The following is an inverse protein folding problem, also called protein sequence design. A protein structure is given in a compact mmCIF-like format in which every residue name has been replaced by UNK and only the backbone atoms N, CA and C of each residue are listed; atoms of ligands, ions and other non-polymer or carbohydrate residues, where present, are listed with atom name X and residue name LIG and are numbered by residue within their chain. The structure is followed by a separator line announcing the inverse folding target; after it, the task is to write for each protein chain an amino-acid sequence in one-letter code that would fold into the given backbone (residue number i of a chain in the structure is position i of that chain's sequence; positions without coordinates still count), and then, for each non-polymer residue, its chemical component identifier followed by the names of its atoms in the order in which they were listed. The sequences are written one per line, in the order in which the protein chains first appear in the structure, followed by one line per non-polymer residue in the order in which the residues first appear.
data_IF_522503812000
#
_entry.id   IF_522503812000
#
_cell.length_a   1.000
_cell.length_b   1.000
_cell.length_c   1.000
_cell.angle_alpha   90.00
_cell.angle_beta   90.00
_cell.angle_gamma   90.00
#
_symmetry.space_group_name_H-M   'P 1'
#
loop_
_entity.id
_entity.type
_entity.pdbx_description
1 polymer ?
#
# COMPACT_ATOMS: atom_id res chain seq x y z
N UNK A 1 -42.79 -56.67 8.00
CA UNK A 1 -43.43 -55.53 7.72
C UNK A 1 -43.32 -54.51 8.73
N UNK A 2 -43.11 -53.29 8.55
CA UNK A 2 -43.03 -52.18 9.40
C UNK A 2 -43.25 -52.59 10.85
N UNK A 3 -42.57 -50.99 11.48
CA UNK A 3 -42.24 -50.19 10.87
C UNK A 3 -40.71 -49.68 11.79
N UNK A 4 -39.86 -49.10 10.98
CA UNK A 4 -38.94 -47.75 10.98
C UNK A 4 -39.00 -47.12 12.56
N UNK A 5 -37.91 -46.74 13.02
CA UNK A 5 -36.72 -46.15 12.81
C UNK A 5 -37.29 -45.02 13.57
N UNK A 6 -36.08 -44.82 14.77
CA UNK A 6 -35.64 -43.48 15.23
C UNK A 6 -35.22 -42.42 14.05
N UNK A 7 -35.66 -41.27 14.00
CA UNK A 7 -35.20 -40.21 14.00
C UNK A 7 -35.57 -38.79 14.20
N UNK A 8 -34.79 -38.08 15.23
CA UNK A 8 -35.25 -36.50 15.69
C UNK A 8 -33.71 -36.37 15.95
N UNK A 9 -32.86 -36.01 15.18
CA UNK A 9 -31.78 -35.77 15.32
C UNK A 9 -32.08 -34.42 15.04
N UNK A 10 -31.66 -33.68 16.25
CA UNK A 10 -31.39 -31.60 16.45
C UNK A 10 -31.07 -31.64 15.21
N UNK A 11 -32.12 -30.26 14.55
CA UNK A 11 -31.57 -29.50 13.95
C UNK A 11 -30.75 -28.44 14.52
N UNK A 12 -29.10 -28.54 14.36
CA UNK A 12 -27.83 -27.72 14.86
C UNK A 12 -27.91 -27.21 12.84
N UNK A 13 -28.78 -25.96 13.26
CA UNK A 13 -28.56 -24.97 12.12
C UNK A 13 -26.86 -24.31 12.86
N UNK A 14 -25.87 -24.82 12.77
CA UNK A 14 -24.90 -23.59 12.33
C UNK A 14 -25.09 -22.49 11.69
N UNK A 15 -25.20 -21.56 12.37
CA UNK A 15 -25.31 -19.75 12.20
C UNK A 15 -23.49 -20.42 11.53
N UNK A 16 -23.68 -19.98 10.14
CA UNK A 16 -22.72 -19.76 9.71
C UNK A 16 -22.61 -18.22 9.86
N UNK A 17 -21.65 -17.87 11.08
CA UNK A 17 -21.41 -16.38 11.47
C UNK A 17 -20.74 -15.91 10.78
N UNK A 18 -21.33 -14.28 10.11
CA UNK A 18 -20.04 -13.25 10.09
C UNK A 18 -18.90 -13.64 9.49
N UNK A 19 -18.46 -13.83 7.86
CA UNK A 19 -17.73 -14.03 7.09
C UNK A 19 -17.61 -12.39 6.44
N UNK A 20 -18.44 -11.36 6.67
CA UNK A 20 -18.65 -10.32 6.09
C UNK A 20 -17.23 -9.18 6.26
N UNK A 21 -17.06 -9.50 7.88
CA UNK A 21 -16.15 -8.29 8.34
C UNK A 21 -14.93 -7.70 8.00
N UNK A 22 -14.26 -9.24 7.41
CA UNK A 22 -12.79 -8.74 6.89
C UNK A 22 -13.13 -8.73 5.45
N UNK A 23 -14.26 -8.69 4.43
CA UNK A 23 -14.49 -8.35 3.54
C UNK A 23 -14.89 -7.03 3.26
N UNK A 24 -15.44 -6.25 4.53
CA UNK A 24 -15.90 -4.82 4.22
C UNK A 24 -14.01 -4.11 4.54
N UNK A 25 -13.81 -4.52 5.51
CA UNK A 25 -12.66 -3.44 5.91
C UNK A 25 -11.63 -3.60 4.90
N UNK A 26 -11.50 -4.64 4.24
CA UNK A 26 -10.47 -4.99 2.95
C UNK A 26 -11.01 -4.11 1.99
N UNK A 27 -12.58 -3.45 1.77
CA UNK A 27 -13.31 -3.12 0.41
C UNK A 27 -12.65 -1.52 0.84
N UNK A 28 -13.01 -0.93 2.38
CA UNK A 28 -12.26 0.29 2.92
C UNK A 28 -11.18 0.64 2.24
N UNK A 29 -10.43 -0.44 2.94
CA UNK A 29 -8.77 -0.27 2.26
C UNK A 29 -8.60 0.07 0.75
N UNK A 30 -9.27 -0.40 -0.38
CA UNK A 30 -9.36 0.00 -1.27
C UNK A 30 -9.87 1.12 -1.86
N UNK A 31 -10.66 1.19 -1.45
CA UNK A 31 -11.45 2.57 -1.72
C UNK A 31 -10.26 3.58 -0.91
N UNK A 32 -9.99 4.00 0.02
CA UNK A 32 -9.01 4.49 0.35
C UNK A 32 -7.79 4.81 -0.57
N UNK A 33 -7.02 3.39 -0.64
CA UNK A 33 -5.67 3.48 -1.72
C UNK A 33 -6.66 3.91 -3.25
N UNK A 34 -7.57 4.15 -3.64
CA UNK A 34 -7.98 4.78 -4.58
C UNK A 34 -8.58 6.10 -4.70
N UNK A 35 -8.79 6.54 -3.47
CA UNK A 35 -9.18 8.28 -3.46
C UNK A 35 -7.88 8.36 -3.35
N UNK A 36 -6.33 8.14 -2.71
CA UNK A 36 -5.17 8.77 -2.41
C UNK A 36 -4.69 8.59 -3.60
N UNK A 37 -4.85 7.65 -4.51
CA UNK A 37 -4.02 7.72 -6.13
C UNK A 37 -4.53 8.70 -6.96
N UNK A 38 -6.25 8.55 -6.93
CA UNK A 38 -6.58 9.74 -7.85
C UNK A 38 -6.27 11.17 -7.30
N UNK A 39 -6.36 11.44 -6.26
CA UNK A 39 -5.76 12.66 -5.64
C UNK A 39 -4.15 13.00 -5.87
N UNK A 40 -3.48 12.11 -5.77
CA UNK A 40 -1.86 12.64 -6.04
C UNK A 40 -1.87 12.39 -7.58
N UNK A 41 -2.32 11.60 -8.44
CA UNK A 41 -2.69 11.14 -9.82
C UNK A 41 -3.27 13.23 -10.48
N UNK A 42 -4.41 13.98 -9.92
CA UNK A 42 -4.79 14.82 -10.16
C UNK A 42 -3.75 16.24 -10.07
N UNK A 43 -2.22 15.95 -9.41
CA UNK A 43 -1.63 16.78 -9.19
C UNK A 43 -0.09 16.71 -9.65
N UNK A 44 -0.17 15.85 -10.57
CA UNK A 44 1.15 15.38 -11.19
C UNK A 44 1.63 16.50 -12.34
N UNK A 45 2.82 16.48 -12.62
CA UNK A 45 3.90 15.90 -12.05
C UNK A 45 4.33 16.40 -10.73
N UNK A 46 4.30 15.86 -9.46
CA UNK A 46 4.83 16.43 -8.24
C UNK A 46 6.23 16.30 -7.92
N UNK A 47 6.95 17.13 -7.62
CA UNK A 47 8.48 17.55 -7.31
C UNK A 47 8.62 17.38 -5.67
N UNK A 48 9.18 16.76 -5.40
CA UNK A 48 9.75 16.18 -3.90
C UNK A 48 11.60 16.27 -4.20
N UNK A 49 11.88 17.64 -3.98
CA UNK A 49 13.61 17.50 -4.01
C UNK A 49 13.67 17.04 -5.41
N UNK A 50 14.48 16.10 -4.85
CA UNK A 50 15.27 15.41 -6.75
C UNK A 50 15.02 14.31 -6.94
N UNK A 51 13.30 13.82 -6.95
CA UNK A 51 12.56 13.15 -7.00
C UNK A 51 11.20 14.06 -7.67
N UNK A 52 10.98 13.22 -8.46
CA UNK A 52 9.54 13.85 -9.41
C UNK A 52 8.47 12.46 -9.49
N UNK A 53 7.28 13.03 -8.78
CA UNK A 53 6.17 11.62 -8.72
C UNK A 53 5.29 11.61 -10.28
N UNK A 54 5.51 10.98 -11.03
CA UNK A 54 5.17 10.92 -12.22
C UNK A 54 3.95 10.39 -12.97
N UNK A 55 3.37 9.36 -11.61
CA UNK A 55 2.45 7.67 -11.82
C UNK A 55 1.94 8.31 -10.75
N UNK A 56 0.80 7.64 -10.10
CA UNK A 56 0.18 6.99 -8.64
C UNK A 56 -1.10 6.48 -9.48
N UNK A 57 -1.16 5.08 -8.82
CA UNK A 57 -2.12 4.27 -9.26
C UNK A 57 -2.58 3.22 -8.09
N UNK A 58 -3.07 2.75 -7.88
CA UNK A 58 -3.83 1.76 -6.68
C UNK A 58 -4.03 0.38 -6.68
N UNK A 59 -3.70 -0.28 -6.16
CA UNK A 59 -4.02 -1.96 -6.71
C UNK A 59 -4.28 -2.53 -4.71
N UNK A 60 -5.68 -3.27 -4.93
CA UNK A 60 -6.31 -3.81 -3.53
C UNK A 60 -5.13 -3.69 -2.33
N UNK A 61 -5.37 -1.99 -2.22
CA UNK A 61 -5.21 -1.75 -0.71
C UNK A 61 -3.58 -0.64 -0.86
N UNK A 62 -3.02 -0.90 -2.07
CA UNK A 62 -1.66 -0.32 -2.34
C UNK A 62 -1.80 0.63 -3.40
N UNK A 63 -1.41 1.70 -2.87
CA UNK A 63 -0.79 2.54 -3.72
C UNK A 63 0.35 2.79 -4.06
N UNK A 64 0.15 2.17 -5.37
CA UNK A 64 1.94 2.23 -6.21
C UNK A 64 1.82 4.03 -7.37
N UNK A 65 3.37 4.19 -6.66
CA UNK A 65 3.95 5.20 -7.09
C UNK A 65 5.05 5.15 -7.59
N UNK A 66 5.38 5.57 -8.70
CA UNK A 66 5.94 6.04 -9.86
C UNK A 66 6.60 7.38 -9.44
N UNK A 67 8.05 7.19 -9.30
CA UNK A 67 9.10 8.44 -9.43
C UNK A 67 9.94 8.40 -10.31
N UNK A 68 10.72 9.56 -10.89
CA UNK A 68 11.68 9.64 -11.64
C UNK A 68 12.46 10.47 -10.90
N UNK A 69 13.81 9.59 -10.59
CA UNK A 69 15.18 10.38 -9.58
C UNK A 69 15.92 11.30 -10.67
N UNK A 70 16.26 12.16 -10.67
CA UNK A 70 17.36 12.80 -11.92
C UNK A 70 18.62 12.89 -11.18
N UNK A 71 19.48 11.55 -11.27
CA UNK A 71 20.71 10.88 -10.76
C UNK A 71 21.92 12.47 -12.19
N UNK A 72 21.37 12.78 -13.09
CA UNK A 72 22.29 13.37 -13.96
C UNK A 72 22.02 15.14 -13.56
N UNK A 73 21.12 15.43 -12.93
CA UNK A 73 21.53 16.94 -12.00
C UNK A 73 22.56 17.08 -11.54
N UNK A 74 23.69 18.03 -11.72
CA UNK A 74 24.51 18.76 -10.83
C UNK A 74 23.99 18.75 -9.35
N UNK A 75 25.07 18.18 -8.57
CA UNK A 75 24.71 17.99 -6.66
C UNK A 75 23.68 16.88 -6.79
N UNK A 76 23.52 16.08 -7.50
CA UNK A 76 22.54 14.62 -7.29
C UNK A 76 22.60 14.45 -6.10
N UNK A 77 21.94 13.76 -4.93
CA UNK A 77 22.41 13.25 -4.07
C UNK A 77 22.45 11.97 -4.04
N UNK A 78 23.23 10.53 -3.50
CA UNK A 78 23.63 9.57 -3.19
C UNK A 78 21.97 9.02 -3.61
N UNK A 79 21.60 7.86 -3.94
CA UNK A 79 20.58 6.98 -4.02
C UNK A 79 20.13 6.73 -2.91
N UNK A 80 20.83 6.08 -2.03
CA UNK A 80 20.97 5.69 -0.76
C UNK A 80 20.20 6.83 0.37
N UNK A 81 20.56 7.68 0.28
CA UNK A 81 20.44 9.41 1.07
C UNK A 81 18.77 9.38 0.58
N UNK A 82 18.58 9.90 -0.85
CA UNK A 82 17.51 9.96 -1.33
C UNK A 82 16.00 9.05 -1.11
N UNK A 83 16.43 7.59 -0.91
CA UNK A 83 15.71 6.55 -0.18
C UNK A 83 15.66 6.56 0.88
N UNK A 84 16.54 6.75 1.73
CA UNK A 84 16.54 6.94 3.44
C UNK A 84 15.21 8.12 3.45
N UNK A 85 16.15 9.13 2.91
CA UNK A 85 14.61 10.36 3.45
C UNK A 85 13.43 10.20 3.14
N UNK A 86 13.52 9.95 1.04
CA UNK A 86 11.71 9.00 1.20
C UNK A 86 11.17 8.13 2.14
N UNK A 87 11.59 6.81 2.43
CA UNK A 87 11.34 6.24 3.63
C UNK A 87 10.72 6.68 4.92
N UNK A 88 11.71 7.51 5.24
CA UNK A 88 11.64 8.07 6.63
C UNK A 88 10.36 9.26 6.46
N UNK A 89 9.97 9.79 5.40
CA UNK A 89 8.58 10.59 5.11
C UNK A 89 7.63 9.80 5.79
N UNK A 90 7.39 8.66 4.58
CA UNK A 90 6.24 7.29 4.71
C UNK A 90 5.90 7.08 6.07
N UNK A 91 7.22 7.16 7.10
CA UNK A 91 6.92 6.64 8.39
C UNK A 91 6.60 7.59 9.58
N UNK A 92 7.12 8.92 8.92
CA UNK A 92 6.82 9.84 9.87
C UNK A 92 6.14 11.07 9.29
N UNK A 93 5.41 11.23 8.27
CA UNK A 93 4.49 11.90 8.07
C UNK A 93 3.28 11.77 8.59
N UNK A 94 2.27 12.46 9.66
CA UNK A 94 1.12 12.22 10.30
C UNK A 94 0.10 11.45 9.28
N UNK A 95 -0.16 11.83 7.85
CA UNK A 95 -1.31 11.51 7.37
C UNK A 95 -0.55 9.95 6.36
N UNK A 96 0.22 9.96 5.99
CA UNK A 96 1.06 9.41 5.27
C UNK A 96 0.83 7.49 6.83
N UNK A 97 1.36 7.80 7.56
CA UNK A 97 1.95 6.94 8.29
C UNK A 97 0.16 6.99 9.36
N UNK A 98 -1.05 7.55 9.17
CA UNK A 98 -2.00 7.07 9.82
C UNK A 98 -2.65 6.06 8.67
N UNK A 99 -2.45 6.18 7.43
CA UNK A 99 -2.85 5.39 6.29
C UNK A 99 -1.80 4.11 6.45
N UNK A 100 -0.97 3.81 6.79
CA UNK A 100 -0.14 2.72 7.37
C UNK A 100 -0.43 2.07 7.86
N UNK A 101 -1.11 2.80 9.24
CA UNK A 101 -1.46 2.19 10.37
C UNK A 101 -3.12 1.70 10.39
N UNK A 102 -3.93 1.70 9.33
CA UNK A 102 -4.69 1.53 9.05
C UNK A 102 -5.02 0.20 8.09
N UNK A 103 -3.54 -0.25 7.61
CA UNK A 103 -3.29 -1.26 6.76
C UNK A 103 -2.99 -0.90 5.13
N UNK A 104 -3.15 0.41 4.75
CA UNK A 104 -2.75 0.98 3.15
C UNK A 104 -1.25 0.68 3.10
N UNK A 105 -1.30 0.22 1.89
CA UNK A 105 0.24 -0.17 1.71
C UNK A 105 1.16 1.04 0.45
N UNK A 106 2.07 1.37 0.76
CA UNK A 106 2.58 2.52 -0.56
C UNK A 106 3.64 1.42 -0.91
N UNK A 107 3.62 1.27 -2.62
CA UNK A 107 4.94 0.39 -3.51
C UNK A 107 5.37 1.66 -4.24
N UNK A 108 6.65 2.17 -4.11
CA UNK A 108 7.49 2.77 -4.54
C UNK A 108 8.58 2.39 -5.42
N UNK A 109 8.10 2.71 -6.09
CA UNK A 109 9.40 2.45 -7.65
C UNK A 109 9.88 3.33 -8.29
N UNK A 110 11.43 3.79 -8.63
CA UNK A 110 12.35 4.70 -8.49
C UNK A 110 12.67 4.85 -10.13
N UNK A 111 12.85 5.35 -10.70
CA UNK A 111 13.27 5.23 -11.85
C UNK A 111 14.26 6.25 -12.41
N UNK A 112 15.69 5.81 -12.73
CA UNK A 112 16.29 6.89 -13.23
C UNK A 112 15.75 7.47 -14.54
N UNK A 113 16.43 8.90 -15.47
CA UNK A 113 16.05 9.66 -16.20
C UNK A 113 15.69 8.66 -17.71
N UNK A 114 16.63 7.81 -17.42
CA UNK A 114 16.36 6.88 -18.99
C UNK A 114 15.25 5.74 -18.89
N UNK A 115 14.46 5.87 -18.10
CA UNK A 115 13.57 5.18 -17.38
C UNK A 115 13.91 3.35 -16.85
N UNK A 116 15.21 3.42 -16.53
CA UNK A 116 15.95 2.35 -15.78
C UNK A 116 15.33 2.13 -14.54
N UNK A 117 14.11 0.62 -13.95
CA UNK A 117 13.89 0.73 -12.66
C UNK A 117 15.10 0.84 -11.60
N UNK A 118 15.25 1.64 -10.43
CA UNK A 118 16.48 1.48 -9.08
C UNK A 118 15.76 0.85 -8.19
N UNK A 119 14.81 1.20 -8.04
CA UNK A 119 13.98 1.03 -6.77
C UNK A 119 12.46 0.42 -6.58
N UNK A 120 12.63 -0.75 -6.68
CA UNK A 120 10.93 -1.17 -5.96
C UNK A 120 10.64 -1.65 -4.31
N UNK A 121 10.33 -0.77 -4.16
CA UNK A 121 9.99 -0.62 -2.19
C UNK A 121 8.95 -1.16 -1.92
N UNK A 122 8.06 -1.99 -1.04
CA UNK A 122 6.90 -1.71 -0.70
C UNK A 122 7.24 -1.52 0.75
N UNK A 123 5.96 0.03 1.40
CA UNK A 123 6.17 0.63 2.71
C UNK A 123 5.29 -0.01 3.35
N UNK A 124 4.58 -0.90 4.63
CA UNK A 124 4.06 -0.76 5.13
C UNK A 124 4.00 -0.49 6.52
N UNK A 125 3.08 -0.77 7.30
CA UNK A 125 3.46 -0.36 9.17
C UNK A 125 4.44 -1.50 9.22
N UNK A 126 4.68 -2.29 9.56
CA UNK A 126 5.59 -3.34 9.38
C UNK A 126 7.23 -2.69 9.09
N UNK A 127 7.30 -2.21 7.74
CA UNK A 127 8.23 -1.19 7.60
C UNK A 127 8.95 -0.16 8.23
N UNK A 128 7.96 0.31 8.81
CA UNK A 128 8.45 1.42 9.89
C UNK A 128 8.34 0.94 11.29
N UNK A 129 8.02 -0.14 11.79
CA UNK A 129 8.34 -0.32 13.09
C UNK A 129 9.66 -1.12 13.28
N UNK A 130 9.77 -1.68 11.81
CA UNK A 130 11.50 -2.85 11.90
C UNK A 130 11.49 -2.67 9.92
N UNK A 131 12.43 -1.71 10.37
CA UNK A 131 12.96 -1.44 8.64
C UNK A 131 13.80 -2.57 8.39
N UNK A 132 13.82 -3.18 6.78
CA UNK A 132 14.97 -4.06 6.82
C UNK A 132 16.24 -3.32 7.11
N UNK A 133 17.30 -4.42 7.36
CA UNK A 133 18.67 -4.06 7.13
C UNK A 133 18.95 -4.01 5.66
N UNK A 134 19.17 -2.60 5.41
CA UNK A 134 19.74 -2.95 4.14
C UNK A 134 21.39 -2.88 4.01
#
# INVERSE_FOLDING_TARGET
MKKSLWMAITAVTVLAGCSSTNDDQQRQIEMLAQSRASVLSSGLPIEQGPLSIMKASANKGTVEIMMIYNTDAKGAKPLDTVLRNSMNYYCTDREVKSNLDMGLAYRIKIRNSRGQLMVDQLVTKDYCDKPPAN
#
